data_IF_105156647201
#
_entry.id   IF_105156647201
#
_cell.length_a   1.000
_cell.length_b   1.000
_cell.length_c   1.000
_cell.angle_alpha   90.00
_cell.angle_beta   90.00
_cell.angle_gamma   90.00
#
_symmetry.space_group_name_H-M   'P 1'
#
loop_
_entity.id
_entity.type
_entity.pdbx_description
1 polymer ?
#
# COMPACT_ATOMS: atom_id res chain seq x y z
N UNK A 1 -2.24 26.54 -62.51
CA UNK A 1 -0.88 25.49 -62.21
C UNK A 1 -0.58 26.00 -61.20
N UNK A 2 -1.45 26.24 -60.17
CA UNK A 2 -1.24 27.02 -58.79
C UNK A 2 -1.59 26.14 -57.46
N UNK A 3 -1.95 24.68 -57.59
CA UNK A 3 -2.30 24.10 -55.92
C UNK A 3 -1.70 23.22 -56.01
N UNK A 4 -0.84 22.53 -55.99
CA UNK A 4 0.20 21.06 -55.83
C UNK A 4 1.15 21.05 -54.79
N UNK A 5 1.34 22.52 -54.57
CA UNK A 5 2.76 22.60 -53.41
C UNK A 5 2.07 22.97 -52.09
N UNK A 6 0.81 23.25 -52.26
CA UNK A 6 0.21 23.60 -49.91
C UNK A 6 -0.17 22.25 -49.68
N UNK A 7 -0.28 20.98 -50.91
CA UNK A 7 -0.66 19.74 -49.91
C UNK A 7 0.52 18.90 -49.48
N UNK A 8 1.35 19.09 -50.31
CA UNK A 8 2.66 18.05 -49.95
C UNK A 8 3.99 18.80 -48.45
N UNK A 9 3.42 20.32 -48.12
CA UNK A 9 3.64 20.92 -47.10
C UNK A 9 2.67 20.54 -46.10
N UNK A 10 1.51 20.15 -46.32
CA UNK A 10 0.53 20.26 -44.99
C UNK A 10 0.91 18.30 -44.72
N UNK A 11 0.96 17.75 -45.73
CA UNK A 11 1.05 16.22 -45.40
C UNK A 11 2.53 15.90 -44.62
N UNK A 12 3.29 16.73 -44.55
CA UNK A 12 5.08 16.54 -44.12
C UNK A 12 4.68 16.78 -42.70
N UNK A 13 3.84 18.28 -41.92
CA UNK A 13 3.59 18.27 -41.02
C UNK A 13 3.00 17.70 -40.54
N UNK A 14 1.82 16.82 -40.95
CA UNK A 14 0.81 16.41 -39.90
C UNK A 14 1.74 14.85 -40.21
N UNK A 15 3.08 14.20 -40.80
CA UNK A 15 3.41 13.15 -40.32
C UNK A 15 4.61 13.37 -39.15
N UNK A 16 5.33 14.46 -39.14
CA UNK A 16 5.78 15.05 -37.87
C UNK A 16 5.46 14.94 -36.29
N UNK A 17 3.98 15.42 -36.49
CA UNK A 17 3.14 15.50 -35.48
C UNK A 17 2.69 14.08 -34.95
N UNK A 18 2.65 13.00 -36.09
CA UNK A 18 2.16 11.79 -35.19
C UNK A 18 3.52 11.35 -35.19
N UNK A 19 4.44 11.01 -35.52
CA UNK A 19 5.62 10.79 -35.04
C UNK A 19 6.52 11.07 -33.78
N UNK A 20 5.93 12.11 -32.96
CA UNK A 20 6.05 12.85 -32.18
C UNK A 20 5.34 12.36 -30.68
N UNK A 21 4.06 12.38 -31.12
CA UNK A 21 2.98 11.67 -30.31
C UNK A 21 3.07 10.04 -29.76
N UNK A 22 3.88 8.91 -30.93
CA UNK A 22 3.99 8.15 -30.24
C UNK A 22 5.28 7.54 -29.47
N UNK A 23 6.08 8.67 -28.72
CA UNK A 23 6.98 8.75 -27.83
C UNK A 23 6.42 9.50 -26.36
N UNK A 24 5.08 9.40 -26.47
CA UNK A 24 3.93 9.82 -25.47
C UNK A 24 2.96 8.94 -25.37
N UNK A 25 3.23 7.47 -25.40
CA UNK A 25 2.45 6.82 -24.35
C UNK A 25 2.42 7.38 -23.04
N UNK A 26 1.80 8.24 -23.01
CA UNK A 26 1.84 8.91 -21.46
C UNK A 26 1.21 7.28 -20.50
N UNK A 27 2.28 6.83 -19.74
CA UNK A 27 1.93 6.56 -18.99
C UNK A 27 1.08 6.65 -18.60
N UNK A 28 -0.18 6.05 -18.49
CA UNK A 28 -1.34 5.36 -17.89
C UNK A 28 -1.09 5.65 -16.77
N UNK A 29 -1.64 6.89 -15.53
CA UNK A 29 -0.91 6.98 -14.38
C UNK A 29 -1.30 5.72 -13.49
N UNK A 30 -0.32 4.75 -13.16
CA UNK A 30 -0.54 3.26 -13.23
C UNK A 30 -0.60 3.18 -11.80
N UNK A 31 -1.88 4.09 -11.35
CA UNK A 31 -2.42 3.77 -9.68
C UNK A 31 -0.94 4.26 -8.81
N UNK A 32 -0.09 5.45 -8.71
CA UNK A 32 1.14 5.41 -8.29
C UNK A 32 0.96 5.28 -7.11
N UNK A 33 2.03 4.22 -5.97
CA UNK A 33 1.48 3.75 -4.64
C UNK A 33 1.51 5.38 -4.01
N UNK A 34 0.73 5.00 -2.65
CA UNK A 34 0.58 6.37 -1.89
C UNK A 34 0.56 5.76 -0.21
N UNK A 35 0.81 6.88 0.59
CA UNK A 35 1.00 6.76 1.72
C UNK A 35 0.19 8.23 2.38
N UNK A 36 -0.70 7.76 3.30
CA UNK A 36 -1.62 8.73 4.22
C UNK A 36 -1.07 8.45 5.78
N UNK A 37 -1.13 9.79 5.95
CA UNK A 37 -1.24 9.80 7.72
C UNK A 37 -2.48 10.43 7.88
N UNK A 38 -3.13 9.64 8.84
CA UNK A 38 -4.71 10.09 9.55
C UNK A 38 -4.29 10.03 10.81
N UNK A 39 -4.91 11.46 11.22
CA UNK A 39 -5.05 11.76 12.50
C UNK A 39 -6.61 10.84 13.35
N UNK A 40 -6.03 10.11 14.27
CA UNK A 40 -7.10 9.18 15.01
C UNK A 40 -7.91 9.64 15.71
N UNK A 41 -9.02 10.27 16.21
CA UNK A 41 -9.81 10.72 17.87
C UNK A 41 -10.24 9.79 17.97
N UNK A 42 -10.45 9.56 19.42
CA UNK A 42 -11.25 8.93 20.22
C UNK A 42 -11.24 9.37 21.61
N UNK A 43 -12.43 9.75 22.08
CA UNK A 43 -12.96 10.08 23.62
C UNK A 43 -11.66 11.31 24.05
N UNK A 44 -11.08 12.07 23.05
CA UNK A 44 -10.65 12.99 23.38
C UNK A 44 -9.35 13.07 23.11
N UNK A 45 -9.14 11.63 23.17
CA UNK A 45 -7.38 11.55 22.74
C UNK A 45 -7.14 11.50 21.41
N UNK A 46 -6.05 11.76 20.55
CA UNK A 46 -5.44 11.70 19.20
C UNK A 46 -4.53 11.12 19.00
N UNK A 47 -4.03 10.30 17.79
CA UNK A 47 -2.93 9.36 17.58
C UNK A 47 -2.88 9.92 16.11
N UNK A 48 -1.97 9.50 15.29
CA UNK A 48 -1.64 9.48 14.22
C UNK A 48 -1.47 8.15 13.66
N UNK A 49 -1.81 7.96 12.19
CA UNK A 49 -1.84 6.33 11.93
C UNK A 49 -1.70 6.69 10.45
N UNK A 50 -1.17 5.85 9.75
CA UNK A 50 -0.28 5.50 8.82
C UNK A 50 -0.72 4.05 7.85
N UNK A 51 -1.28 4.82 6.91
CA UNK A 51 -1.74 3.91 5.56
C UNK A 51 -1.00 3.72 4.27
N UNK A 52 -0.35 2.85 3.78
CA UNK A 52 0.36 2.58 2.50
C UNK A 52 -0.98 2.08 1.74
N UNK A 53 -0.78 2.25 0.65
CA UNK A 53 -1.93 1.71 -1.08
C UNK A 53 -1.17 1.81 -1.95
N UNK A 54 -1.17 0.49 -2.97
CA UNK A 54 -0.87 0.24 -4.08
C UNK A 54 -2.55 -0.54 -4.64
N UNK A 55 -2.07 -0.86 -5.72
CA UNK A 55 -3.15 -1.76 -6.43
C UNK A 55 -3.37 -3.26 -5.81
N UNK A 56 -2.19 -3.87 -5.31
CA UNK A 56 -1.92 -4.98 -4.79
C UNK A 56 -1.99 -5.32 -3.15
N UNK A 57 -1.59 -4.25 -2.53
CA UNK A 57 -0.92 -4.23 -1.15
C UNK A 57 -1.70 -2.78 -0.18
N UNK A 58 -2.09 -3.37 1.05
CA UNK A 58 -2.15 -2.74 2.00
C UNK A 58 -1.19 -2.44 2.60
N UNK A 59 -1.06 -1.35 3.25
CA UNK A 59 -0.18 -1.69 4.61
C UNK A 59 -1.04 -0.47 5.49
N UNK A 60 -0.44 -1.02 6.84
CA UNK A 60 -1.48 0.11 7.80
C UNK A 60 -0.40 -0.11 9.39
N UNK A 61 -0.27 0.83 10.09
CA UNK A 61 0.99 1.31 11.04
C UNK A 61 0.22 2.21 12.08
N UNK A 62 -0.11 1.97 13.44
CA UNK A 62 -0.65 2.71 14.52
C UNK A 62 0.53 3.48 14.77
N UNK A 63 2.28 2.83 14.80
CA UNK A 63 3.01 3.54 15.71
C UNK A 63 4.61 3.43 14.67
N UNK A 64 4.39 4.18 13.48
CA UNK A 64 5.27 4.44 12.77
C UNK A 64 5.76 3.09 11.66
N UNK A 65 6.85 2.85 11.27
CA UNK A 65 7.47 1.87 10.71
C UNK A 65 8.25 0.71 11.61
N UNK A 66 8.24 0.99 12.46
CA UNK A 66 8.95 0.06 13.14
C UNK A 66 8.09 -1.79 12.40
N UNK A 67 6.85 -1.81 12.65
CA UNK A 67 6.06 -2.89 12.41
C UNK A 67 4.82 -2.36 11.45
N UNK A 68 4.67 -3.25 10.54
CA UNK A 68 3.57 -2.70 9.38
C UNK A 68 2.84 -4.35 8.93
N UNK A 69 1.56 -3.78 9.22
CA UNK A 69 0.29 -5.05 9.23
C UNK A 69 -0.09 -4.47 7.71
N UNK A 70 0.18 -5.92 7.10
CA UNK A 70 0.50 -5.99 5.71
C UNK A 70 -0.96 -7.07 4.62
N UNK A 71 -1.68 -6.98 4.19
CA UNK A 71 -2.73 -7.24 3.28
C UNK A 71 -2.21 -7.57 1.82
N UNK A 72 -2.02 -8.57 1.31
CA UNK A 72 -1.87 -8.88 0.01
C UNK A 72 -2.72 -9.26 -0.99
N UNK A 73 -2.43 -8.67 -2.07
CA UNK A 73 -4.15 -8.79 -3.09
C UNK A 73 -5.11 -8.24 -1.95
N UNK A 74 -5.08 -7.03 -1.25
CA UNK A 74 -6.24 -6.22 -0.29
C UNK A 74 -7.79 -6.30 -0.89
N UNK A 75 -7.59 -6.55 -2.18
CA UNK A 75 -8.82 -6.00 -3.12
C UNK A 75 -9.83 -7.39 -3.06
N UNK A 76 -9.25 -8.44 -3.21
CA UNK A 76 -9.58 -9.90 -2.90
C UNK A 76 -10.52 -10.21 -1.61
N UNK A 77 -12.07 -10.88 -1.60
CA UNK A 77 -12.14 -11.78 -0.50
C UNK A 77 -11.29 -12.56 0.78
N UNK A 78 -10.26 -12.86 0.34
CA UNK A 78 -9.49 -13.81 1.14
C UNK A 78 -7.78 -13.18 0.61
N UNK A 79 -7.55 -12.13 1.15
CA UNK A 79 -6.44 -11.45 0.88
C UNK A 79 -5.39 -12.39 1.97
N UNK A 80 -4.00 -12.35 1.54
CA UNK A 80 -2.92 -13.05 2.87
C UNK A 80 -2.64 -11.82 3.30
N UNK A 81 -2.13 -12.28 5.36
CA UNK A 81 -2.06 -11.01 6.10
C UNK A 81 -0.60 -11.37 6.19
N UNK A 82 0.33 -10.65 6.58
CA UNK A 82 1.94 -10.17 6.81
C UNK A 82 1.37 -9.66 7.47
N UNK A 83 2.97 -9.80 8.53
CA UNK A 83 3.44 -8.56 9.35
C UNK A 83 4.98 -8.15 9.04
N UNK A 84 5.24 -6.91 8.16
CA UNK A 84 6.54 -6.84 8.27
C UNK A 84 7.31 -6.10 9.21
N UNK A 85 8.39 -6.42 9.38
CA UNK A 85 9.52 -5.69 10.15
C UNK A 85 10.86 -5.27 9.52
N UNK A 86 10.30 -3.57 8.69
CA UNK A 86 11.61 -3.03 8.19
C UNK A 86 12.69 -2.73 7.93
N UNK A 87 13.33 -2.89 9.98
CA UNK A 87 14.38 -2.66 10.54
C UNK A 87 14.96 -4.17 10.82
N UNK A 88 14.54 -4.90 10.55
CA UNK A 88 14.69 -6.55 10.56
C UNK A 88 14.84 -7.17 9.09
N UNK A 89 14.05 -6.58 7.99
CA UNK A 89 14.14 -7.11 6.57
C UNK A 89 13.54 -8.16 6.51
N UNK A 90 12.33 -8.47 7.55
CA UNK A 90 11.42 -10.14 6.91
C UNK A 90 10.05 -10.03 7.03
N UNK A 91 9.53 -10.61 6.68
CA UNK A 91 7.98 -10.64 6.58
C UNK A 91 7.55 -11.84 7.46
N UNK A 92 6.58 -12.06 8.39
CA UNK A 92 5.95 -13.08 9.21
C UNK A 92 4.70 -13.14 8.21
N UNK A 93 4.18 -14.48 7.62
CA UNK A 93 2.58 -15.01 6.98
C UNK A 93 2.34 -15.01 7.96
N UNK A 94 0.54 -15.14 7.96
CA UNK A 94 -0.33 -15.39 9.30
C UNK A 94 -1.02 -16.75 8.17
N UNK A 95 -1.46 -17.43 9.01
CA UNK A 95 -2.25 -18.50 8.43
C UNK A 95 -3.76 -17.95 8.06
N UNK A 96 -4.80 -18.67 7.25
CA UNK A 96 -6.31 -18.38 7.03
C UNK A 96 -6.85 -18.05 8.32
N UNK A 97 -6.50 -18.61 9.52
CA UNK A 97 -7.33 -18.50 11.01
C UNK A 97 -7.35 -17.20 11.59
N UNK A 98 -6.07 -16.83 11.25
CA UNK A 98 -5.46 -15.39 11.67
C UNK A 98 -6.13 -14.51 11.18
N UNK A 99 -6.30 -14.64 9.42
CA UNK A 99 -6.13 -13.56 8.66
C UNK A 99 -8.12 -13.55 9.07
N UNK A 100 -8.61 -14.64 9.42
CA UNK A 100 -10.15 -14.51 9.71
C UNK A 100 -10.14 -13.16 11.45
N UNK A 101 -9.24 -13.49 11.90
CA UNK A 101 -9.29 -12.79 13.32
C UNK A 101 -9.12 -10.68 12.94
N UNK A 102 -7.96 -11.15 11.90
CA UNK A 102 -7.91 -9.95 10.99
C UNK A 102 -8.96 -9.01 9.87
N UNK A 103 -10.27 -9.81 9.91
CA UNK A 103 -10.94 -9.13 8.92
C UNK A 103 -11.82 -8.11 9.17
N UNK A 104 -12.19 -8.06 10.35
CA UNK A 104 -12.55 -6.64 10.65
C UNK A 104 -11.51 -5.16 11.02
N UNK A 105 -10.41 -5.36 10.88
CA UNK A 105 -9.27 -4.49 11.08
C UNK A 105 -9.30 -3.70 9.16
N UNK A 106 -9.29 -5.07 8.37
CA UNK A 106 -8.99 -5.01 7.16
C UNK A 106 -10.48 -4.17 6.28
N UNK A 107 -11.62 -4.66 7.02
CA UNK A 107 -12.83 -4.11 6.49
C UNK A 107 -13.02 -2.85 6.89
N UNK A 108 -12.41 -2.12 8.42
CA UNK A 108 -11.95 -0.89 9.01
C UNK A 108 -10.98 -0.24 7.75
N UNK A 109 -10.25 -0.87 7.58
CA UNK A 109 -8.99 0.34 6.46
C UNK A 109 -9.43 0.65 5.38
N UNK A 110 -11.02 -0.72 4.70
CA UNK A 110 -11.24 -0.44 3.35
C UNK A 110 -12.19 0.92 3.25
N UNK A 111 -12.67 1.41 4.49
CA UNK A 111 -13.75 2.43 4.45
C UNK A 111 -12.40 4.01 4.89
N UNK A 112 -11.21 3.66 4.22
CA UNK A 112 -10.49 4.92 4.27
C UNK A 112 -10.18 5.34 2.91
N UNK A 113 -10.84 4.17 1.77
CA UNK A 113 -10.24 4.00 0.73
C UNK A 113 -11.25 4.14 -0.60
N UNK A 114 -11.31 5.37 -1.51
CA UNK A 114 -12.49 5.22 -2.13
C UNK A 114 -11.74 4.71 -3.74
N UNK A 115 -11.80 3.51 -3.46
CA UNK A 115 -11.23 2.47 -5.10
C UNK A 115 -9.38 2.90 -4.92
N UNK A 116 -8.88 3.94 -5.40
CA UNK A 116 -7.36 3.73 -5.18
C UNK A 116 -7.04 5.25 -4.91
N UNK A 117 -8.10 6.25 -4.29
CA UNK A 117 -7.98 7.07 -3.22
C UNK A 117 -7.71 7.16 -1.92
N UNK A 118 -7.23 7.77 -1.20
CA UNK A 118 -7.93 7.99 0.16
C UNK A 118 -9.09 9.42 0.60
N UNK A 119 -9.31 8.65 1.52
CA UNK A 119 -10.66 9.44 1.74
C UNK A 119 -10.78 10.59 3.12
N UNK A 120 -11.11 12.02 2.61
CA UNK A 120 -10.46 12.93 3.60
C UNK A 120 -10.63 12.94 5.17
N UNK A 121 -12.01 12.23 5.20
CA UNK A 121 -12.23 12.02 6.58
C UNK A 121 -13.58 10.53 7.03
N UNK A 122 -13.72 10.07 7.66
CA UNK A 122 -14.76 9.06 7.98
C UNK A 122 -14.77 8.84 9.66
N UNK A 123 -15.39 7.99 9.79
CA UNK A 123 -15.91 7.82 11.25
C UNK A 123 -16.09 6.17 11.35
N UNK A 124 -15.08 5.09 11.80
CA UNK A 124 -15.27 3.95 11.90
C UNK A 124 -15.18 3.89 13.22
N UNK A 125 -16.71 2.87 14.05
CA UNK A 125 -16.27 2.50 15.10
C UNK A 125 -16.06 3.98 16.40
N UNK A 126 -16.48 4.64 16.19
CA UNK A 126 -16.90 5.93 17.01
C UNK A 126 -15.25 6.48 16.83
N UNK A 127 -14.32 5.58 16.17
CA UNK A 127 -13.06 6.50 16.09
C UNK A 127 -13.35 7.25 14.53
N UNK A 128 -13.36 9.01 14.84
CA UNK A 128 -13.06 10.03 14.06
C UNK A 128 -11.23 9.90 13.52
N UNK A 129 -11.42 9.44 11.62
CA UNK A 129 -10.64 9.47 10.73
C UNK A 129 -9.90 10.75 10.04
N UNK A 130 -9.06 11.21 10.46
CA UNK A 130 -8.70 12.54 9.13
C UNK A 130 -8.13 12.71 8.45
N UNK A 131 -7.53 12.85 7.37
CA UNK A 131 -6.21 12.90 6.43
C UNK A 131 -5.57 14.22 6.64
N UNK A 132 -4.50 13.90 6.94
CA UNK A 132 -3.48 15.11 8.00
C UNK A 132 -2.47 15.16 6.52
N UNK A 133 -1.60 13.73 6.27
CA UNK A 133 -0.60 14.01 4.63
C UNK A 133 -0.96 13.35 4.00
N UNK A 134 -0.83 13.44 2.20
CA UNK A 134 -0.92 12.30 1.76
C UNK A 134 0.36 12.74 0.84
N UNK A 135 1.16 11.84 0.58
CA UNK A 135 2.69 11.45 -0.04
C UNK A 135 1.95 10.34 -1.44
N UNK A 136 2.54 10.57 -2.74
CA UNK A 136 2.59 9.49 -4.34
C UNK A 136 3.82 10.01 -4.80
N UNK A 137 4.25 8.33 -5.24
CA UNK A 137 5.53 8.60 -5.96
C UNK A 137 6.27 7.37 -6.02
N UNK A 138 7.32 7.81 -6.98
CA UNK A 138 8.29 6.29 -6.66
C UNK A 138 8.76 5.92 -5.66
N UNK A 139 8.89 6.95 -4.39
CA UNK A 139 9.27 6.73 -3.13
C UNK A 139 8.68 5.39 -2.39
N UNK A 140 7.33 6.16 -2.67
CA UNK A 140 6.65 5.34 -1.64
C UNK A 140 6.40 3.87 -2.30
N UNK A 141 6.43 3.63 -3.55
CA UNK A 141 6.48 2.69 -4.60
C UNK A 141 7.23 1.68 -4.14
N UNK A 142 8.52 2.48 -3.59
CA UNK A 142 9.67 1.68 -4.08
C UNK A 142 9.72 1.15 -2.16
N UNK A 143 9.55 1.84 -1.45
CA UNK A 143 9.22 1.51 -0.13
C UNK A 143 8.52 -0.03 0.41
N UNK A 144 7.04 0.08 -0.50
CA UNK A 144 6.38 -1.11 -0.43
C UNK A 144 6.92 -2.31 -1.13
N UNK A 145 7.35 -1.81 -2.18
CA UNK A 145 8.26 -3.39 -3.05
C UNK A 145 9.69 -3.53 -1.95
N UNK A 146 10.53 -2.87 -1.22
CA UNK A 146 11.39 -3.45 -0.58
C UNK A 146 10.63 -4.46 0.74
N UNK A 147 9.34 -4.03 0.75
CA UNK A 147 8.62 -5.21 1.92
C UNK A 147 8.55 -6.65 1.33
N UNK A 148 8.11 -6.60 0.06
CA UNK A 148 8.10 -7.37 -0.49
C UNK A 148 9.33 -8.65 -1.07
N UNK A 149 10.24 -7.77 -0.89
CA UNK A 149 11.17 -8.83 -1.10
C UNK A 149 12.26 -8.71 0.62
N UNK A 150 11.74 -8.99 1.45
CA UNK A 150 11.77 -9.27 2.73
C UNK A 150 11.75 -11.05 2.88
N UNK A 151 12.95 -11.60 3.45
CA UNK A 151 12.72 -12.89 3.79
C UNK A 151 11.40 -12.92 4.63
N UNK A 152 10.41 -14.01 4.07
CA UNK A 152 9.47 -14.52 4.30
C UNK A 152 9.21 -15.83 4.74
N UNK A 153 8.33 -15.87 6.42
CA UNK A 153 8.52 -16.76 7.09
C UNK A 153 7.13 -16.95 7.38
N UNK A 154 6.94 -18.47 7.23
CA UNK A 154 5.39 -18.77 7.79
C UNK A 154 5.13 -18.99 9.29
N UNK A 155 4.28 -18.85 9.71
CA UNK A 155 3.55 -18.68 10.99
C UNK A 155 4.50 -20.38 11.71
N UNK A 156 3.89 -21.28 10.77
CA UNK A 156 4.18 -22.99 11.38
C UNK A 156 5.43 -22.77 11.22
N UNK A 157 6.53 -22.30 10.64
CA UNK A 157 8.24 -22.47 10.60
C UNK A 157 8.79 -21.98 11.93
N UNK A 158 8.03 -21.10 12.50
CA UNK A 158 8.26 -20.34 13.33
C UNK A 158 8.75 -21.14 15.14
N UNK A 159 8.16 -21.96 14.94
CA UNK A 159 7.83 -23.28 15.99
C UNK A 159 9.19 -24.22 15.84
N UNK A 160 9.33 -24.69 14.70
CA UNK A 160 10.32 -25.22 14.74
C UNK A 160 11.37 -24.68 14.57
N UNK A 161 11.90 -23.57 14.41
CA UNK A 161 12.77 -22.37 14.32
C UNK A 161 12.98 -21.38 15.61
N UNK A 162 12.81 -22.32 16.69
CA UNK A 162 13.23 -21.25 18.25
C UNK A 162 14.29 -21.26 18.42
N UNK A 163 15.26 -21.50 18.01
CA UNK A 163 16.64 -21.34 17.80
C UNK A 163 17.39 -20.60 17.16
N UNK A 164 16.22 -19.95 16.44
CA UNK A 164 17.00 -18.90 15.75
C UNK A 164 16.46 -17.77 16.49
N UNK A 165 17.38 -17.00 16.94
CA UNK A 165 17.57 -15.67 17.97
C UNK A 165 16.62 -14.66 17.77
N UNK A 166 16.19 -14.33 16.35
CA UNK A 166 15.45 -13.00 15.56
C UNK A 166 14.44 -13.66 15.99
N UNK A 167 13.58 -15.48 15.34
CA UNK A 167 12.52 -15.41 15.49
C UNK A 167 11.79 -15.87 16.98
N UNK A 168 12.93 -16.24 17.83
CA UNK A 168 12.47 -16.72 19.42
C UNK A 168 12.04 -15.13 19.92
N UNK A 169 12.80 -13.79 19.44
CA UNK A 169 12.46 -12.45 19.77
C UNK A 169 10.71 -12.40 19.74
N UNK A 170 10.45 -12.58 18.47
CA UNK A 170 9.10 -12.23 17.77
C UNK A 170 8.08 -13.02 18.88
N UNK A 171 8.02 -14.17 19.33
CA UNK A 171 7.42 -14.91 20.20
C UNK A 171 6.96 -14.25 21.56
N UNK A 172 8.15 -13.38 22.21
CA UNK A 172 7.72 -12.78 23.43
C UNK A 172 7.41 -10.90 23.07
N UNK A 173 7.60 -10.81 21.93
CA UNK A 173 6.87 -9.24 21.67
C UNK A 173 5.02 -9.51 21.69
N UNK A 174 4.78 -10.60 21.43
CA UNK A 174 3.16 -10.31 21.59
C UNK A 174 2.77 -10.40 19.87
N UNK A 175 1.90 -10.86 19.63
CA UNK A 175 0.94 -10.60 18.22
C UNK A 175 0.23 -9.37 18.51
N UNK A 176 0.36 -8.27 18.07
CA UNK A 176 -0.61 -7.32 18.34
C UNK A 176 -1.60 -7.66 17.73
N UNK A 177 -2.80 -7.69 19.10
CA UNK A 177 -4.27 -7.26 19.30
C UNK A 177 -4.62 -6.19 18.43
N UNK A 178 -4.91 -5.87 17.18
CA UNK A 178 -5.04 -4.60 16.17
C UNK A 178 -6.42 -4.45 16.69
N UNK A 179 -6.57 -3.26 17.70
CA UNK A 179 -7.51 -2.49 17.49
C UNK A 179 -8.54 -2.42 18.79
#
# INVERSE_FOLDING_TARGET
MLQMNKILSLIAIISFLALSLSSLALAQPGTMAKKADFVVTKGGESRIVTVWLNKEVMGFSPQGTEQIALWRLWQTEHPSFFQAYPEKQYCIEFDRLTSQEMETTLDELKQLVNGHEFVERVTINGKQFELSSLESGQVVKQTMAEWSDYKTFDYADIGDNEADPVLGQLIQQGFVEVL
#
